data_IF_028760847465
#
_entry.id   IF_028760847465
#
_cell.length_a   1.000
_cell.length_b   1.000
_cell.length_c   1.000
_cell.angle_alpha   90.00
_cell.angle_beta   90.00
_cell.angle_gamma   90.00
#
_symmetry.space_group_name_H-M   'P 1'
#
loop_
_entity.id
_entity.type
_entity.pdbx_description
1 polymer ?
#
# COMPACT_ATOMS: atom_id res chain seq x y z
N UNK A 1 -9.61 -3.89 -9.87
CA UNK A 1 -9.64 -4.63 -10.65
C UNK A 1 -8.36 -5.04 -11.43
N UNK A 2 -7.61 -6.34 -11.48
CA UNK A 2 -6.39 -6.29 -12.24
C UNK A 2 -6.60 -6.74 -13.92
N UNK A 3 -6.05 -6.48 -15.18
CA UNK A 3 -6.82 -7.08 -16.32
C UNK A 3 -6.75 -8.68 -16.42
N UNK A 4 -6.50 -9.19 -15.75
CA UNK A 4 -6.94 -10.75 -15.77
C UNK A 4 -8.47 -10.97 -14.64
N UNK A 5 -8.85 -9.79 -14.41
CA UNK A 5 -10.07 -9.88 -13.64
C UNK A 5 -10.07 -10.05 -12.26
N UNK A 6 -9.26 -9.91 -11.50
CA UNK A 6 -8.93 -10.04 -10.14
C UNK A 6 -9.98 -9.00 -9.49
N UNK A 7 -10.39 -9.28 -8.57
CA UNK A 7 -10.84 -7.87 -7.51
C UNK A 7 -9.73 -8.02 -6.42
N UNK A 8 -9.53 -6.77 -6.18
CA UNK A 8 -8.01 -6.56 -5.38
C UNK A 8 -8.43 -5.08 -4.40
N UNK A 9 -7.41 -5.10 -3.18
CA UNK A 9 -7.77 -3.93 -2.42
C UNK A 9 -6.96 -2.90 -3.24
N UNK A 10 -7.03 -1.32 -2.85
CA UNK A 10 -6.78 -0.24 -3.49
C UNK A 10 -4.99 -0.28 -3.89
N UNK A 11 -4.37 -0.66 -2.91
CA UNK A 11 -2.90 -0.62 -2.66
C UNK A 11 -1.99 -1.58 -3.80
N UNK A 12 -2.93 -2.22 -4.71
CA UNK A 12 -2.06 -2.77 -6.18
C UNK A 12 -2.38 -1.82 -7.02
N UNK A 13 -3.10 -1.09 -7.00
CA UNK A 13 -3.14 0.60 -8.36
C UNK A 13 -2.11 1.51 -7.67
N UNK A 14 -1.48 1.67 -6.55
CA UNK A 14 -0.46 2.01 -6.09
C UNK A 14 0.35 1.77 -6.14
N UNK A 15 0.42 0.31 -6.29
CA UNK A 15 2.04 -0.42 -6.79
C UNK A 15 2.29 -0.32 -8.38
N UNK A 16 0.66 -0.15 -9.11
CA UNK A 16 0.84 -0.36 -10.83
C UNK A 16 1.57 0.94 -10.80
N UNK A 17 1.28 2.34 -10.22
CA UNK A 17 1.22 3.86 -10.51
C UNK A 17 2.91 3.70 -10.63
N UNK A 18 3.28 3.77 -9.01
CA UNK A 18 4.39 3.84 -8.78
C UNK A 18 5.64 3.04 -9.51
N UNK A 19 5.69 2.19 -9.52
CA UNK A 19 6.13 0.78 -10.48
C UNK A 19 6.25 0.27 -11.69
N UNK A 20 5.13 1.12 -12.37
CA UNK A 20 4.72 1.14 -13.36
C UNK A 20 4.88 -0.09 -14.57
N UNK A 21 4.49 -0.82 -13.64
CA UNK A 21 3.97 -2.61 -13.90
C UNK A 21 2.28 -2.65 -13.79
N UNK A 22 1.87 -4.07 -14.70
CA UNK A 22 1.05 -4.11 -14.69
C UNK A 22 0.81 -5.81 -13.43
N UNK A 23 -0.55 -5.51 -12.50
CA UNK A 23 -0.12 -6.46 -11.65
C UNK A 23 -1.47 -7.40 -12.24
N UNK A 24 -1.70 -8.63 -11.65
CA UNK A 24 -2.07 -9.74 -11.98
C UNK A 24 -2.79 -10.82 -10.61
N UNK A 25 -3.75 -11.80 -10.91
CA UNK A 25 -3.97 -12.65 -9.46
C UNK A 25 -3.34 -12.87 -8.83
N UNK A 26 -2.19 -12.95 -8.94
CA UNK A 26 -1.01 -13.82 -8.19
C UNK A 26 -0.06 -12.60 -7.45
N UNK A 27 -0.64 -11.09 -7.72
CA UNK A 27 -0.39 -10.25 -6.48
C UNK A 27 -1.25 -9.94 -5.45
N UNK A 28 -2.50 -10.60 -5.66
CA UNK A 28 -3.06 -10.14 -4.42
C UNK A 28 -3.69 -11.49 -4.02
N UNK A 29 -4.26 -11.79 -2.76
CA UNK A 29 -4.73 -12.92 -2.38
C UNK A 29 -5.66 -12.67 -0.39
N UNK A 30 -6.82 -12.71 -0.76
CA UNK A 30 -8.03 -12.30 0.31
C UNK A 30 -8.02 -13.23 1.33
N UNK A 31 -8.33 -13.71 2.43
CA UNK A 31 -8.41 -14.52 3.37
C UNK A 31 -9.05 -15.21 3.30
N UNK A 32 -10.47 -14.77 1.89
CA UNK A 32 -11.17 -15.87 1.74
C UNK A 32 -11.18 -16.48 0.59
N UNK A 33 -10.02 -16.70 -0.12
CA UNK A 33 -9.25 -16.86 -1.18
C UNK A 33 -8.74 -18.24 -0.37
N UNK A 34 -7.94 -17.84 -0.08
CA UNK A 34 -6.78 -18.90 1.12
C UNK A 34 -8.03 -20.11 1.51
N UNK A 35 -9.04 -19.82 2.56
CA UNK A 35 -9.57 -20.57 2.93
C UNK A 35 -10.82 -21.43 2.14
N UNK A 36 -11.34 -20.87 1.28
CA UNK A 36 -11.97 -21.43 -0.43
C UNK A 36 -11.18 -22.31 -0.74
N UNK A 37 -10.17 -22.47 -1.01
CA UNK A 37 -8.77 -23.02 -1.69
C UNK A 37 -8.69 -24.47 -0.99
N UNK A 38 -8.16 -24.08 0.31
CA UNK A 38 -8.09 -25.26 1.54
C UNK A 38 -9.28 -26.36 1.28
N UNK A 39 -10.33 -25.44 1.46
CA UNK A 39 -11.80 -26.52 1.90
C UNK A 39 -12.21 -27.22 0.48
N UNK A 40 -12.35 -26.46 -0.84
CA UNK A 40 -11.97 -27.40 -1.93
C UNK A 40 -11.30 -28.21 -2.06
N UNK A 41 -10.11 -28.45 -1.62
CA UNK A 41 -9.06 -29.37 -1.51
C UNK A 41 -9.03 -30.37 -0.49
N UNK A 42 -9.77 -29.90 0.54
CA UNK A 42 -10.65 -31.41 1.07
C UNK A 42 -11.85 -31.39 1.09
N UNK A 43 -12.68 -31.33 0.18
CA UNK A 43 -13.34 -32.00 -0.56
C UNK A 43 -12.98 -32.79 -1.52
N UNK A 44 -12.38 -32.64 -2.05
CA UNK A 44 -11.42 -33.48 -3.53
C UNK A 44 -10.63 -34.88 -2.65
N UNK A 45 -10.38 -34.53 -1.57
CA UNK A 45 -9.71 -35.94 -0.62
C UNK A 45 -7.82 -35.08 -1.29
N UNK A 46 -8.07 -34.13 -1.23
CA UNK A 46 -6.06 -33.93 -1.31
C UNK A 46 -5.35 -34.10 0.12
N UNK A 47 -6.10 -34.04 1.52
CA UNK A 47 -5.47 -34.26 2.30
C UNK A 47 -5.50 -35.80 2.76
N UNK A 48 -6.07 -37.17 2.40
CA UNK A 48 -6.11 -38.32 2.19
C UNK A 48 -6.90 -38.31 3.82
N UNK A 49 -7.56 -37.76 3.67
CA UNK A 49 -8.67 -37.98 5.26
C UNK A 49 -7.96 -37.17 6.44
N UNK A 50 -6.95 -36.60 6.14
CA UNK A 50 -6.47 -36.32 7.45
C UNK A 50 -7.44 -34.84 7.95
N UNK A 51 -7.52 -34.50 9.16
CA UNK A 51 -8.03 -33.32 9.84
C UNK A 51 -7.32 -32.09 9.13
N UNK A 52 -8.12 -31.26 8.43
CA UNK A 52 -7.51 -30.12 8.17
C UNK A 52 -7.88 -29.32 9.39
N UNK A 53 -6.31 -28.37 9.51
CA UNK A 53 -6.41 -27.62 10.84
C UNK A 53 -5.39 -25.62 10.22
N UNK A 54 -5.41 -25.04 11.08
CA UNK A 54 -4.80 -23.96 10.02
C UNK A 54 -3.18 -24.36 10.04
N UNK A 55 -2.68 -24.74 10.87
CA UNK A 55 -1.13 -25.13 10.35
C UNK A 55 -1.56 -26.57 10.71
N UNK A 56 -1.09 -27.25 9.36
CA UNK A 56 -0.01 -26.60 8.19
C UNK A 56 -1.07 -26.51 7.07
N UNK A 57 -1.93 -26.76 7.20
CA UNK A 57 -2.87 -26.38 5.65
C UNK A 57 -3.00 -24.92 5.61
N UNK A 58 -3.23 -24.00 6.39
CA UNK A 58 -3.77 -22.97 5.69
C UNK A 58 -2.78 -22.10 5.78
N UNK A 59 -1.83 -22.20 6.20
CA UNK A 59 -0.16 -21.55 6.39
C UNK A 59 0.32 -21.98 5.02
N UNK A 60 0.71 -23.46 4.72
CA UNK A 60 1.03 -23.80 3.71
C UNK A 60 0.44 -23.05 1.94
N UNK A 61 -0.49 -22.89 2.11
CA UNK A 61 -1.61 -22.19 1.41
C UNK A 61 -1.30 -20.93 0.86
N UNK A 62 -1.14 -20.08 2.68
CA UNK A 62 -0.32 -19.03 2.70
C UNK A 62 0.79 -18.46 1.81
N UNK A 63 1.91 -19.53 2.43
CA UNK A 63 3.10 -19.82 2.15
C UNK A 63 3.13 -19.86 0.33
N UNK A 64 2.35 -20.75 -0.11
CA UNK A 64 2.47 -20.74 -1.52
C UNK A 64 2.27 -19.82 -2.22
N UNK A 65 1.60 -19.09 -2.07
CA UNK A 65 0.55 -17.88 -2.33
C UNK A 65 2.08 -16.99 -2.64
N UNK A 66 2.56 -16.64 -1.69
CA UNK A 66 3.47 -15.62 -1.07
C UNK A 66 4.69 -16.09 -2.17
N UNK A 67 4.87 -17.30 -2.03
CA UNK A 67 6.45 -17.81 -3.11
C UNK A 67 6.05 -17.56 -4.47
N UNK A 68 4.68 -17.54 -4.91
CA UNK A 68 4.54 -18.14 -6.41
C UNK A 68 4.94 -17.50 -7.11
N UNK A 69 5.33 -15.72 -7.13
CA UNK A 69 5.85 -14.84 -7.74
C UNK A 69 7.41 -14.79 -8.01
N UNK A 70 8.04 -15.10 -6.71
CA UNK A 70 9.74 -15.33 -6.40
C UNK A 70 9.34 -16.73 -7.54
N UNK A 71 9.11 -17.89 -7.33
CA UNK A 71 9.49 -19.09 -8.16
C UNK A 71 9.09 -19.06 -9.54
N UNK A 72 8.93 -17.74 -9.89
CA UNK A 72 8.84 -17.78 -11.52
C UNK A 72 10.16 -17.44 -12.13
N UNK A 73 11.04 -16.87 -11.15
CA UNK A 73 12.60 -16.67 -11.49
C UNK A 73 12.89 -15.54 -11.94
N UNK A 74 11.45 -14.36 -12.49
CA UNK A 74 11.70 -12.98 -13.16
C UNK A 74 11.92 -12.28 -12.28
N UNK A 75 11.82 -12.15 -10.95
CA UNK A 75 12.32 -11.26 -9.91
C UNK A 75 13.06 -12.28 -8.91
N UNK A 76 14.47 -10.70 -8.57
CA UNK A 76 14.97 -10.33 -7.62
C UNK A 76 14.90 -10.52 -6.08
N UNK A 77 14.08 -9.99 -6.05
CA UNK A 77 13.50 -9.69 -4.59
C UNK A 77 11.50 -9.29 -4.82
N UNK A 78 11.09 -9.88 -3.95
CA UNK A 78 9.56 -9.60 -4.11
C UNK A 78 9.62 -9.47 -2.29
N UNK A 79 8.32 -8.16 -2.62
CA UNK A 79 7.48 -7.52 -1.33
C UNK A 79 6.65 -8.17 -1.11
N UNK A 80 6.63 -8.49 0.05
CA UNK A 80 4.86 -9.03 0.30
C UNK A 80 4.01 -7.80 1.58
N UNK A 81 3.25 -7.41 1.23
CA UNK A 81 2.31 -6.70 2.53
C UNK A 81 1.74 -7.10 3.01
N UNK A 82 1.38 -7.75 4.37
CA UNK A 82 0.32 -8.21 5.49
C UNK A 82 -0.57 -7.21 5.71
N UNK A 83 -1.95 -7.08 5.44
CA UNK A 83 -2.31 -6.55 5.60
C UNK A 83 -3.20 -6.75 7.15
N UNK A 84 -3.83 -5.57 7.58
CA UNK A 84 -4.35 -5.61 9.08
C UNK A 84 -3.34 -5.60 10.29
N UNK A 85 -3.83 -4.89 11.60
CA UNK A 85 -2.82 -4.99 12.84
C UNK A 85 -2.10 -6.04 13.19
N UNK A 86 -1.17 -6.21 13.54
CA UNK A 86 -0.14 -7.45 14.25
C UNK A 86 -1.21 -7.26 15.86
N UNK A 87 -1.69 -8.56 16.20
CA UNK A 87 -2.14 -8.98 17.26
C UNK A 87 -3.75 -8.90 16.30
N UNK A 88 -4.51 -8.96 15.95
CA UNK A 88 -5.78 -8.77 15.36
C UNK A 88 -5.80 -10.46 15.37
N UNK A 89 -6.87 -10.81 15.47
CA UNK A 89 -7.46 -12.24 15.24
C UNK A 89 -7.12 -12.85 13.53
N UNK A 90 -7.92 -11.94 12.54
CA UNK A 90 -7.67 -12.54 11.21
C UNK A 90 -6.07 -12.60 10.97
N UNK A 91 -5.12 -11.69 11.71
CA UNK A 91 -3.73 -11.55 10.81
C UNK A 91 -3.08 -12.63 11.28
N UNK A 92 -3.09 -13.38 12.57
CA UNK A 92 -2.49 -14.35 13.01
C UNK A 92 -1.76 -15.51 12.21
N UNK A 93 -3.04 -16.35 10.92
CA UNK A 93 -2.31 -17.07 10.37
C UNK A 93 -1.11 -16.86 9.54
N UNK A 94 -1.18 -15.40 9.30
CA UNK A 94 -0.36 -14.93 8.46
C UNK A 94 0.83 -14.63 8.95
N UNK A 95 0.74 -14.04 9.82
CA UNK A 95 1.71 -13.99 10.54
C UNK A 95 2.90 -15.36 11.03
N UNK A 96 2.21 -16.17 11.29
CA UNK A 96 1.90 -17.69 11.40
C UNK A 96 3.30 -18.33 10.37
N UNK A 97 2.38 -17.87 9.22
CA UNK A 97 2.65 -18.32 8.07
C UNK A 97 4.51 -17.69 7.49
N UNK A 98 4.31 -16.18 7.91
CA UNK A 98 5.55 -15.60 7.43
C UNK A 98 6.98 -16.35 8.84
N UNK A 99 6.53 -16.60 9.80
CA UNK A 99 7.00 -16.66 10.79
C UNK A 99 8.23 -18.46 10.33
N UNK A 100 7.28 -19.05 10.05
CA UNK A 100 7.40 -20.02 8.91
C UNK A 100 8.37 -19.80 7.58
N UNK A 101 8.55 -19.98 7.09
CA UNK A 101 8.47 -19.02 5.80
C UNK A 101 9.88 -18.33 6.17
N UNK A 102 9.99 -17.58 6.95
CA UNK A 102 10.97 -17.17 7.53
C UNK A 102 12.45 -18.20 7.93
N UNK A 103 11.87 -18.92 8.58
CA UNK A 103 12.62 -20.06 9.08
C UNK A 103 13.30 -20.65 7.68
N UNK A 104 12.26 -21.58 6.83
CA UNK A 104 12.30 -22.07 5.80
C UNK A 104 13.19 -21.21 4.49
N UNK A 105 13.25 -20.33 4.90
CA UNK A 105 14.45 -19.19 3.30
C UNK A 105 15.44 -19.16 3.68
N UNK A 106 15.60 -19.21 5.23
CA UNK A 106 17.08 -18.52 6.09
C UNK A 106 16.79 -17.21 6.04
N UNK A 107 17.08 -16.88 7.47
CA UNK A 107 17.47 -14.97 7.27
C UNK A 107 17.98 -14.08 6.48
N UNK A 108 19.06 -14.48 5.98
CA UNK A 108 19.37 -13.83 4.49
C UNK A 108 18.76 -13.69 3.46
N UNK A 109 17.43 -14.68 3.49
CA UNK A 109 16.66 -14.45 1.96
C UNK A 109 14.99 -13.73 2.71
N UNK A 110 14.96 -13.27 4.24
CA UNK A 110 13.79 -12.91 4.31
C UNK A 110 14.23 -11.40 5.20
N UNK A 111 13.34 -10.39 4.74
CA UNK A 111 13.78 -9.75 5.77
C UNK A 111 12.20 -8.82 6.14
N UNK A 112 12.23 -8.81 7.43
CA UNK A 112 10.71 -8.31 8.04
C UNK A 112 10.88 -7.09 8.05
N UNK A 113 9.94 -5.98 7.73
CA UNK A 113 10.36 -4.71 8.18
C UNK A 113 8.31 -4.54 8.54
N UNK A 114 8.91 -4.05 9.62
CA UNK A 114 7.25 -3.59 10.49
C UNK A 114 7.18 -2.15 10.41
N UNK A 115 5.66 -1.69 9.83
CA UNK A 115 5.91 -0.64 9.88
C UNK A 115 4.51 -0.46 11.20
N UNK A 116 5.45 0.49 12.07
CA UNK A 116 4.59 1.53 13.42
C UNK A 116 4.23 3.25 13.44
N UNK A 117 3.54 3.11 14.40
CA UNK A 117 2.90 4.63 14.31
C UNK A 117 3.63 5.26 15.73
N UNK A 118 4.40 6.20 15.52
CA UNK A 118 5.01 7.38 16.65
C UNK A 118 4.51 8.24 16.88
N UNK A 119 3.07 8.75 17.80
CA UNK A 119 2.53 9.27 17.43
C UNK A 119 3.00 10.95 18.50
N UNK A 120 2.87 11.70 17.86
CA UNK A 120 3.09 13.31 18.33
C UNK A 120 1.89 13.65 19.70
N UNK A 121 1.90 13.84 21.02
CA UNK A 121 1.20 14.19 21.70
C UNK A 121 1.45 15.96 21.83
N UNK A 122 0.45 16.51 21.18
CA UNK A 122 0.54 18.02 21.37
C UNK A 122 0.48 18.35 22.62
N UNK A 123 -0.63 18.12 23.55
CA UNK A 123 -0.15 18.27 25.11
C UNK A 123 1.02 18.33 25.94
N UNK A 124 1.94 16.96 25.39
CA UNK A 124 2.89 17.07 26.53
C UNK A 124 4.28 17.63 25.47
N UNK A 125 4.31 18.17 23.75
CA UNK A 125 5.30 18.22 23.03
C UNK A 125 6.09 17.50 22.63
N UNK A 126 5.85 16.35 22.55
CA UNK A 126 6.61 15.00 22.36
C UNK A 126 6.05 13.41 21.78
N UNK A 127 6.53 12.86 21.37
CA UNK A 127 6.80 11.69 20.25
C UNK A 127 6.67 10.83 21.51
N UNK A 128 5.79 9.81 21.12
CA UNK A 128 5.29 8.77 22.48
C UNK A 128 5.97 7.46 21.58
N UNK A 129 7.08 7.15 22.35
CA UNK A 129 7.71 5.47 21.59
C UNK A 129 7.08 4.32 22.32
N UNK A 130 6.10 4.46 23.01
CA UNK A 130 5.35 3.24 23.52
C UNK A 130 4.53 2.27 23.10
N UNK A 131 3.70 2.88 22.00
CA UNK A 131 2.70 2.54 20.94
C UNK A 131 4.00 1.45 20.06
N UNK A 132 5.12 2.43 19.47
CA UNK A 132 5.80 1.62 18.87
C UNK A 132 6.37 0.03 19.62
N UNK A 133 6.48 0.53 20.65
CA UNK A 133 7.45 -0.69 21.47
C UNK A 133 6.64 -1.98 22.07
N UNK A 134 4.99 -1.47 21.63
CA UNK A 134 3.98 -2.58 22.22
C UNK A 134 3.60 -3.10 21.10
N UNK A 135 4.09 -2.44 19.77
CA UNK A 135 3.55 -3.16 18.11
C UNK A 135 5.01 -3.83 18.25
N UNK A 136 6.11 -4.00 18.27
CA UNK A 136 6.94 -4.32 18.48
C UNK A 136 6.96 -6.00 19.11
N UNK A 137 6.92 -5.86 20.57
CA UNK A 137 6.50 -6.74 21.38
C UNK A 137 5.36 -7.50 20.75
N UNK A 138 4.27 -7.12 20.45
CA UNK A 138 3.58 -8.19 19.51
C UNK A 138 3.51 -9.41 18.62
N UNK A 139 4.88 -8.53 18.08
CA UNK A 139 5.22 -9.25 16.91
C UNK A 139 5.90 -10.27 17.40
N UNK A 140 6.73 -9.62 18.26
CA UNK A 140 8.00 -10.57 18.94
C UNK A 140 6.76 -12.07 19.60
N UNK A 141 5.64 -11.85 20.11
CA UNK A 141 5.26 -12.50 20.51
C UNK A 141 5.24 -14.02 20.09
N UNK A 142 4.84 -13.64 18.79
CA UNK A 142 4.72 -14.82 17.65
C UNK A 142 5.90 -15.33 17.13
N UNK A 143 7.03 -14.94 17.41
CA UNK A 143 8.19 -15.21 17.06
C UNK A 143 8.78 -14.60 16.11
N UNK A 144 8.94 -13.26 15.86
CA UNK A 144 8.96 -12.63 15.08
C UNK A 144 10.04 -11.55 15.15
N UNK A 145 11.12 -11.18 14.80
CA UNK A 145 12.16 -10.11 15.47
C UNK A 145 12.10 -9.57 13.80
N UNK A 146 11.32 -7.97 13.52
CA UNK A 146 11.51 -7.22 12.99
C UNK A 146 12.73 -6.60 12.77
N UNK A 147 13.80 -6.70 11.06
CA UNK A 147 14.72 -6.28 10.97
C UNK A 147 15.09 -4.84 10.37
N UNK A 148 13.64 -4.14 10.37
CA UNK A 148 13.38 -2.63 10.06
C UNK A 148 12.48 -2.06 10.53
N UNK A 149 12.39 -1.32 11.46
CA UNK A 149 11.06 -0.36 11.90
C UNK A 149 10.90 0.73 10.95
N UNK A 150 9.93 0.80 10.45
CA UNK A 150 9.32 2.09 9.87
C UNK A 150 8.46 2.89 10.22
N UNK A 151 8.81 3.78 11.30
CA UNK A 151 8.11 4.50 12.38
C UNK A 151 6.92 5.83 11.50
N UNK A 152 5.68 5.79 11.19
CA UNK A 152 5.40 6.72 10.63
C UNK A 152 4.74 7.84 11.79
N UNK A 153 5.32 9.15 11.47
CA UNK A 153 5.44 10.16 12.64
C UNK A 153 4.83 11.81 11.70
N UNK A 154 4.34 12.45 12.90
CA UNK A 154 3.86 13.87 12.47
C UNK A 154 4.93 14.58 12.15
N UNK A 155 6.37 14.48 13.25
CA UNK A 155 7.27 15.25 13.49
C UNK A 155 8.82 14.39 13.31
N UNK A 156 9.78 15.33 13.16
CA UNK A 156 11.09 14.64 12.83
C UNK A 156 11.35 14.19 14.44
N UNK A 157 12.12 12.67 13.71
CA UNK A 157 12.84 11.30 15.06
C UNK A 157 14.01 12.22 15.41
N UNK A 158 14.47 12.02 16.53
CA UNK A 158 15.74 12.52 17.07
C UNK A 158 16.26 11.28 17.67
N UNK A 159 18.14 11.58 16.80
CA UNK A 159 19.06 10.26 17.12
C UNK A 159 18.51 10.19 18.83
N UNK A 160 18.29 10.47 19.58
CA UNK A 160 17.89 10.05 21.06
C UNK A 160 16.89 9.36 20.86
N UNK A 161 15.52 9.94 20.60
CA UNK A 161 14.53 8.75 20.12
C UNK A 161 14.46 7.50 19.33
N UNK A 162 15.44 7.87 18.16
CA UNK A 162 15.37 6.56 17.38
C UNK A 162 16.43 5.87 18.09
N UNK A 163 16.97 5.95 19.04
CA UNK A 163 18.23 5.11 19.58
C UNK A 163 17.36 4.45 20.30
N UNK A 164 16.80 5.25 21.39
CA UNK A 164 15.49 4.98 21.90
C UNK A 164 15.23 3.29 22.00
N UNK A 165 14.34 3.70 20.36
CA UNK A 165 13.43 2.94 20.04
C UNK A 165 14.30 1.63 19.66
N UNK A 166 15.57 1.51 18.74
CA UNK A 166 16.83 1.16 18.58
C UNK A 166 16.65 -0.34 19.52
N UNK A 167 17.09 0.25 20.99
CA UNK A 167 17.16 -0.75 22.00
C UNK A 167 16.20 -1.28 22.59
N UNK A 168 15.14 -0.81 22.77
CA UNK A 168 13.74 -0.98 23.16
C UNK A 168 13.06 -2.21 22.23
N UNK A 169 13.51 -2.51 20.96
CA UNK A 169 13.16 -2.99 19.94
C UNK A 169 13.95 -3.82 19.47
N UNK A 170 15.02 -3.84 19.51
CA UNK A 170 15.99 -4.80 19.21
C UNK A 170 16.42 -4.75 17.86
N UNK A 171 16.54 -3.32 17.94
CA UNK A 171 17.13 -3.19 16.33
C UNK A 171 18.06 -2.46 15.80
N UNK A 172 19.05 -2.37 15.02
CA UNK A 172 19.87 -1.53 14.54
C UNK A 172 19.23 0.25 14.80
N UNK A 173 20.04 0.96 15.14
CA UNK A 173 20.10 2.33 14.91
C UNK A 173 19.64 2.91 13.73
N UNK A 174 20.60 2.64 12.38
CA UNK A 174 20.19 2.99 10.96
C UNK A 174 18.90 2.52 10.90
N UNK A 175 18.60 1.16 10.92
CA UNK A 175 17.24 0.37 10.82
C UNK A 175 15.87 0.73 11.56
N UNK A 176 16.33 2.00 12.22
CA UNK A 176 14.88 2.74 12.62
C UNK A 176 14.23 3.80 11.53
N UNK A 177 13.83 3.74 10.54
CA UNK A 177 13.48 4.55 9.45
C UNK A 177 12.30 5.92 10.31
N UNK A 178 12.28 6.82 9.57
CA UNK A 178 11.08 8.03 9.62
C UNK A 178 10.48 8.11 8.53
N UNK A 179 9.18 7.75 8.43
CA UNK A 179 8.46 7.87 7.84
C UNK A 179 6.90 8.89 8.27
N UNK A 180 7.87 10.62 7.87
CA UNK A 180 7.17 11.58 8.48
C UNK A 180 6.12 12.06 7.43
N UNK A 181 5.05 12.35 7.65
CA UNK A 181 3.97 12.67 7.04
C UNK A 181 4.23 13.58 6.12
N UNK A 182 3.99 13.57 4.61
CA UNK A 182 4.07 14.19 3.38
C UNK A 182 2.83 14.72 2.85
N UNK A 183 3.13 15.80 2.09
CA UNK A 183 2.00 16.47 1.37
C UNK A 183 1.82 15.52 0.72
N UNK A 184 1.95 15.00 0.01
CA UNK A 184 1.60 13.89 -0.70
C UNK A 184 1.76 12.37 -1.43
N UNK A 185 1.69 11.74 -1.44
CA UNK A 185 1.53 10.22 -1.67
C UNK A 185 3.32 9.87 -1.85
N UNK A 186 3.26 11.20 -3.53
CA UNK A 186 4.42 10.69 -4.24
C UNK A 186 6.38 11.94 -3.49
N UNK A 187 6.01 12.24 -2.21
CA UNK A 187 6.71 12.64 -1.69
C UNK A 187 7.53 11.45 -0.70
N UNK A 188 6.84 10.46 -0.76
CA UNK A 188 6.94 9.40 0.54
C UNK A 188 8.59 8.50 0.15
N UNK A 189 8.40 8.08 -1.53
CA UNK A 189 9.90 7.43 -2.15
C UNK A 189 11.55 8.24 -1.75
N UNK A 190 11.12 9.70 -1.96
CA UNK A 190 11.84 10.40 -1.38
C UNK A 190 12.66 10.53 0.18
N UNK A 191 11.78 10.60 0.97
CA UNK A 191 11.52 10.47 2.04
C UNK A 191 12.46 8.99 2.79
N UNK A 192 11.72 7.36 2.13
CA UNK A 192 12.07 6.79 2.49
C UNK A 192 13.67 6.55 1.54
N UNK A 193 13.69 6.79 0.49
CA UNK A 193 15.12 7.10 -0.01
C UNK A 193 16.42 7.98 0.60
N UNK A 194 15.98 9.44 1.47
CA UNK A 194 16.97 9.84 2.38
C UNK A 194 17.32 9.06 3.73
N UNK A 195 16.23 8.50 4.14
CA UNK A 195 16.79 7.50 5.46
C UNK A 195 17.17 6.03 4.89
N UNK A 196 17.34 6.03 3.40
CA UNK A 196 18.52 5.00 2.75
C UNK A 196 17.73 3.65 3.19
N UNK A 197 16.31 3.53 3.24
CA UNK A 197 15.42 2.36 3.54
C UNK A 197 15.94 0.98 2.36
N UNK A 198 16.32 1.53 1.64
CA UNK A 198 16.79 0.55 0.39
C UNK A 198 18.15 0.11 0.33
N UNK A 199 19.20 0.87 1.03
CA UNK A 199 20.15 0.51 0.94
C UNK A 199 20.52 -0.66 2.38
N UNK A 200 19.62 -0.42 3.17
CA UNK A 200 19.65 -1.16 4.65
C UNK A 200 18.73 -2.65 4.11
N UNK A 201 17.77 -3.03 3.19
CA UNK A 201 17.36 -3.78 2.76
C UNK A 201 17.98 -4.64 1.89
N UNK A 202 18.69 -3.80 1.30
CA UNK A 202 19.89 -4.71 0.27
C UNK A 202 21.15 -4.95 1.24
N UNK A 203 21.85 -4.22 2.21
CA UNK A 203 22.83 -4.68 2.90
C UNK A 203 22.01 -6.21 3.70
N UNK A 204 20.77 -6.27 4.42
CA UNK A 204 20.41 -7.43 5.20
C UNK A 204 20.18 -8.45 4.26
N UNK A 205 19.83 -8.16 2.90
CA UNK A 205 19.76 -9.12 1.98
C UNK A 205 20.86 -9.56 1.64
N UNK A 206 21.86 -9.26 2.05
CA UNK A 206 23.07 -9.11 1.45
C UNK A 206 23.21 -9.18 -0.48
N UNK A 207 22.68 -8.55 -0.77
CA UNK A 207 22.41 -7.76 -2.16
C UNK A 207 23.26 -6.86 -2.57
N UNK A 208 24.33 -7.21 -3.58
CA UNK A 208 25.13 -6.15 -4.29
C UNK A 208 24.36 -5.71 -6.01
N UNK A 209 24.51 -4.22 -5.62
CA UNK A 209 23.82 -3.67 -6.68
C UNK A 209 24.99 -2.80 -7.53
N UNK A 210 25.01 -2.76 -8.95
CA UNK A 210 26.53 -1.54 -9.33
C UNK A 210 25.82 -0.64 -9.39
N UNK A 211 24.16 -0.43 -10.04
CA UNK A 211 23.79 0.77 -10.39
C UNK A 211 23.14 1.37 -9.08
N UNK A 212 23.41 2.82 -9.04
CA UNK A 212 23.03 3.86 -7.64
C UNK A 212 21.46 4.20 -8.16
N UNK A 213 20.90 4.11 -7.47
CA UNK A 213 19.22 4.38 -7.29
C UNK A 213 19.04 5.94 -8.05
N UNK A 214 18.60 5.89 -9.53
CA UNK A 214 18.52 7.22 -9.93
C UNK A 214 16.90 7.67 -9.97
N UNK A 215 16.69 8.62 -8.98
CA UNK A 215 15.66 9.44 -8.77
C UNK A 215 15.61 10.81 -9.25
N UNK A 216 15.98 11.18 -10.52
CA UNK A 216 16.11 12.15 -11.16
C UNK A 216 14.77 12.57 -12.14
N UNK A 217 14.14 11.66 -12.71
CA UNK A 217 12.65 11.56 -13.35
C UNK A 217 11.44 11.97 -12.05
N UNK A 218 11.45 11.31 -10.98
CA UNK A 218 10.36 11.45 -9.82
C UNK A 218 10.66 13.01 -9.44
N UNK A 219 11.93 13.48 -9.10
CA UNK A 219 11.98 14.50 -8.91
C UNK A 219 11.25 15.69 -9.70
N UNK A 220 11.16 15.00 -11.32
CA UNK A 220 11.41 16.51 -11.97
C UNK A 220 10.15 16.31 -11.74
N UNK A 221 9.06 14.88 -11.79
CA UNK A 221 7.94 15.06 -11.58
C UNK A 221 7.19 16.02 -10.68
N UNK A 222 7.74 15.79 -9.05
CA UNK A 222 7.52 16.07 -7.96
C UNK A 222 7.64 17.69 -8.09
N UNK A 223 8.75 18.19 -8.72
CA UNK A 223 8.68 19.67 -8.40
C UNK A 223 7.84 20.32 -9.79
N UNK A 224 7.39 19.78 -10.60
CA UNK A 224 5.49 19.81 -11.41
C UNK A 224 5.04 20.15 -10.78
N UNK A 225 4.07 18.70 -10.27
CA UNK A 225 2.91 18.55 -9.14
C UNK A 225 3.30 20.08 -8.41
N UNK A 226 4.17 20.29 -7.68
CA UNK A 226 4.09 21.56 -6.60
C UNK A 226 4.18 22.63 -6.82
N UNK A 227 5.05 23.33 -8.46
CA UNK A 227 5.03 24.03 -8.98
C UNK A 227 4.15 24.63 -10.06
N UNK A 228 2.89 23.84 -10.20
CA UNK A 228 1.91 24.01 -11.21
C UNK A 228 1.20 25.46 -10.92
N UNK A 229 1.29 26.30 -12.59
CA UNK A 229 1.22 27.75 -12.72
C UNK A 229 -0.38 27.97 -12.71
N UNK A 230 -1.04 26.99 -12.85
CA UNK A 230 -2.52 27.28 -12.91
C UNK A 230 -3.95 26.25 -12.95
N UNK A 231 -4.59 26.75 -12.15
CA UNK A 231 -6.07 25.58 -11.66
C UNK A 231 -6.50 25.46 -13.01
N UNK A 232 -7.10 24.61 -13.13
CA UNK A 232 -8.41 23.46 -14.44
C UNK A 232 -8.99 23.12 -12.69
N UNK A 233 -10.51 23.39 -13.62
CA UNK A 233 -11.44 22.99 -12.92
C UNK A 233 -12.19 21.75 -13.88
N UNK A 234 -12.31 20.26 -13.12
CA UNK A 234 -12.78 19.25 -14.19
C UNK A 234 -14.33 18.91 -13.20
N UNK A 235 -15.24 18.72 -13.58
CA UNK A 235 -16.18 17.98 -13.61
C UNK A 235 -16.07 16.53 -13.27
N UNK A 236 -16.21 15.27 -12.33
CA UNK A 236 -16.24 14.23 -12.49
C UNK A 236 -17.66 13.80 -12.28
N UNK A 237 -18.08 13.52 -13.25
CA UNK A 237 -19.81 13.18 -13.14
C UNK A 237 -19.75 11.30 -12.79
N UNK A 238 -20.30 10.98 -11.89
CA UNK A 238 -20.63 9.93 -11.83
C UNK A 238 -21.47 9.27 -10.59
N UNK A 239 -22.03 8.11 -10.22
CA UNK A 239 -22.98 7.30 -9.51
C UNK A 239 -22.75 6.92 -7.78
N UNK A 240 -20.94 6.90 -7.75
CA UNK A 240 -20.47 6.77 -6.82
C UNK A 240 -19.18 7.53 -5.75
N UNK A 241 -19.99 8.99 -6.48
CA UNK A 241 -19.14 10.22 -5.81
C UNK A 241 -19.18 10.53 -4.25
N UNK A 242 -19.78 9.46 -3.54
CA UNK A 242 -19.50 9.49 -1.98
C UNK A 242 -18.82 8.68 -1.53
N UNK A 243 -18.51 8.03 -2.26
CA UNK A 243 -17.05 7.16 -1.68
C UNK A 243 -15.71 7.37 -2.57
N UNK A 244 -15.04 7.86 -1.88
CA UNK A 244 -13.25 8.90 -2.01
C UNK A 244 -12.71 7.70 -3.16
N UNK A 245 -12.50 6.42 -2.96
CA UNK A 245 -12.22 5.53 -3.44
C UNK A 245 -12.79 4.92 -4.09
N UNK A 246 -13.83 5.12 -5.09
CA UNK A 246 -14.59 4.64 -6.17
C UNK A 246 -13.89 5.12 -7.57
N UNK A 247 -13.43 6.05 -7.41
CA UNK A 247 -12.82 6.85 -8.84
C UNK A 247 -11.21 7.85 -8.10
N UNK A 248 -10.67 6.66 -7.39
CA UNK A 248 -9.34 6.40 -7.15
C UNK A 248 -8.29 6.64 -8.11
N UNK A 249 -7.97 5.88 -8.80
CA UNK A 249 -7.31 5.85 -10.50
C UNK A 249 -7.81 7.12 -11.13
N UNK A 250 -9.28 7.75 -11.48
CA UNK A 250 -9.20 8.94 -12.21
C UNK A 250 -8.76 9.98 -11.77
N UNK A 251 -8.74 10.01 -10.43
CA UNK A 251 -8.07 11.32 -9.04
C UNK A 251 -6.37 11.08 -9.12
N UNK A 252 -5.90 9.90 -9.44
CA UNK A 252 -4.86 10.07 -9.85
C UNK A 252 -3.96 10.20 -11.22
N UNK A 253 -5.01 9.99 -12.05
CA UNK A 253 -4.76 10.36 -13.37
C UNK A 253 -4.89 11.71 -13.47
N UNK A 254 -5.51 12.29 -13.24
CA UNK A 254 -5.80 13.83 -13.33
C UNK A 254 -4.72 14.67 -12.71
N UNK A 255 -4.35 13.89 -11.64
CA UNK A 255 -2.92 14.71 -10.66
C UNK A 255 -1.73 14.43 -11.90
N UNK A 256 -1.45 13.14 -12.11
CA UNK A 256 -0.26 13.23 -13.36
C UNK A 256 -0.42 13.97 -14.41
N UNK A 257 -1.75 14.05 -14.81
CA UNK A 257 -2.11 15.01 -16.18
C UNK A 257 -1.66 16.24 -16.13
N UNK A 258 -1.89 16.87 -14.62
CA UNK A 258 -2.05 18.17 -14.24
C UNK A 258 -0.78 18.20 -13.90
N UNK A 259 0.05 17.46 -13.23
CA UNK A 259 1.63 17.63 -13.31
C UNK A 259 2.01 17.69 -15.01
N UNK A 260 2.39 17.15 -16.16
CA UNK A 260 2.52 17.28 -17.01
C UNK A 260 2.54 18.33 -17.79
N UNK A 261 1.33 19.09 -17.48
CA UNK A 261 0.27 20.38 -17.96
C UNK A 261 1.24 21.39 -17.34
N UNK A 262 1.12 21.08 -16.18
CA UNK A 262 1.97 22.26 -15.73
C UNK A 262 0.74 23.15 -14.80
N UNK A 263 -0.27 22.52 -14.51
CA UNK A 263 -1.47 22.91 -14.07
C UNK A 263 -1.94 21.96 -12.51
N UNK A 264 -2.68 22.21 -12.12
CA UNK A 264 -3.20 22.02 -10.48
C UNK A 264 -4.94 21.40 -10.70
N UNK A 265 -5.24 20.41 -11.08
CA UNK A 265 -6.67 19.88 -11.35
C UNK A 265 -7.33 19.94 -10.28
N UNK A 266 -8.36 20.84 -10.42
CA UNK A 266 -8.94 20.38 -9.21
C UNK A 266 -10.52 19.81 -9.54
N UNK A 267 -10.73 18.80 -8.52
CA UNK A 267 -11.80 18.06 -9.12
C UNK A 267 -13.39 18.21 -8.62
N UNK A 268 -14.37 18.32 -9.17
CA UNK A 268 -15.62 18.86 -8.75
C UNK A 268 -16.42 17.49 -8.58
N UNK A 269 -17.09 16.37 -8.22
CA UNK A 269 -17.80 15.47 -8.20
C UNK A 269 -19.16 15.76 -7.99
N UNK A 270 -19.72 15.51 -9.43
CA UNK A 270 -21.01 15.45 -9.97
C UNK A 270 -21.86 14.55 -9.77
N UNK A 271 -23.26 13.87 -9.00
CA UNK A 271 -23.80 12.84 -8.52
C UNK A 271 -24.72 12.95 -9.99
N UNK A 272 -24.30 12.38 -10.80
CA UNK A 272 -25.09 11.87 -12.16
C UNK A 272 -26.91 11.57 -12.13
N UNK A 273 -26.86 10.96 -11.08
CA UNK A 273 -29.25 11.37 -10.80
C UNK A 273 -29.28 12.47 -10.44
N UNK A 274 -28.78 13.22 -9.81
CA UNK A 274 -28.98 14.93 -9.57
C UNK A 274 -28.73 15.82 -11.11
N UNK A 275 -28.59 15.05 -12.10
CA UNK A 275 -28.15 15.72 -13.49
C UNK A 275 -29.84 16.03 -14.20
N UNK A 276 -30.13 16.81 -14.74
CA UNK A 276 -31.68 17.26 -15.34
C UNK A 276 -31.30 18.54 -16.31
N UNK A 277 -31.93 18.17 -17.51
CA UNK A 277 -31.95 19.46 -18.58
C UNK A 277 -31.96 20.67 -17.94
N UNK A 278 -33.01 20.90 -16.58
CA UNK A 278 -33.01 21.90 -16.05
C UNK A 278 -31.68 23.01 -15.81
N UNK A 279 -30.82 21.58 -14.83
CA UNK A 279 -29.89 22.31 -14.15
C UNK A 279 -28.17 22.03 -14.32
N UNK A 280 -28.48 21.23 -15.81
CA UNK A 280 -26.83 21.17 -16.30
C UNK A 280 -25.74 22.46 -16.39
N UNK A 281 -26.31 22.92 -17.10
CA UNK A 281 -25.94 24.42 -17.27
C UNK A 281 -25.55 25.28 -15.98
N UNK A 282 -26.23 25.07 -14.89
CA UNK A 282 -25.56 25.84 -13.71
C UNK A 282 -24.76 24.61 -13.25
N UNK A 283 -25.12 23.21 -13.07
CA UNK A 283 -23.85 22.72 -12.24
C UNK A 283 -22.46 22.45 -12.81
N UNK A 284 -22.23 22.39 -14.14
CA UNK A 284 -21.23 22.50 -15.23
C UNK A 284 -20.62 23.87 -15.47
N UNK A 285 -21.25 25.43 -14.89
CA UNK A 285 -21.12 26.53 -14.64
C UNK A 285 -19.39 26.69 -14.36
N UNK A 286 -18.34 27.29 -14.62
CA UNK A 286 -17.06 27.26 -14.34
C UNK A 286 -16.50 26.02 -14.42
N UNK A 287 -16.44 25.08 -15.38
CA UNK A 287 -16.03 23.74 -15.42
C UNK A 287 -15.19 24.52 -16.37
N UNK A 288 -13.97 23.63 -16.85
CA UNK A 288 -12.76 23.73 -18.14
C UNK A 288 -13.14 22.17 -18.96
N UNK A 289 -13.61 21.49 -18.14
CA UNK A 289 -14.33 20.34 -18.76
C UNK A 289 -15.06 18.99 -17.78
N UNK A 290 -15.06 17.86 -18.33
CA UNK A 290 -15.88 17.22 -17.70
C UNK A 290 -15.40 15.86 -18.26
N UNK A 291 -15.18 14.83 -17.20
CA UNK A 291 -15.04 13.24 -17.47
C UNK A 291 -16.46 12.71 -16.81
N UNK A 292 -17.63 11.98 -17.89
CA UNK A 292 -18.30 10.89 -17.05
C UNK A 292 -17.68 9.40 -16.90
N UNK A 293 -17.63 9.27 -15.40
CA UNK A 293 -17.28 7.89 -14.67
C UNK A 293 -17.77 6.93 -15.67
N UNK A 294 -17.27 5.25 -15.74
CA UNK A 294 -18.21 4.40 -15.97
C UNK A 294 -18.98 4.10 -14.65
N UNK A 295 -19.51 3.13 -14.51
CA UNK A 295 -20.58 2.40 -13.32
C UNK A 295 -21.05 1.62 -14.28
N UNK A 296 -21.60 0.47 -13.45
CA UNK A 296 -22.58 -0.86 -13.87
C UNK A 296 -23.88 -0.63 -13.26
N UNK A 297 -25.26 -0.86 -13.86
CA UNK A 297 -26.44 -0.53 -13.60
C UNK A 297 -26.79 1.06 -14.31
N UNK A 298 -28.68 0.64 -14.28
CA UNK A 298 -29.30 1.74 -14.54
C UNK A 298 -29.23 2.51 -13.68
N UNK A 299 -29.27 3.24 -13.01
CA UNK A 299 -28.98 4.23 -11.97
C UNK A 299 -27.78 5.01 -12.43
N UNK A 300 -28.80 6.42 -12.53
CA UNK A 300 -27.93 7.71 -12.79
C UNK A 300 -27.54 7.74 -14.55
N UNK A 301 -27.65 6.79 -15.46
CA UNK A 301 -27.44 7.07 -16.49
C UNK A 301 -28.38 8.15 -16.93
N UNK A 302 -29.58 8.43 -16.72
CA UNK A 302 -30.04 9.62 -17.39
C UNK A 302 -29.08 10.72 -17.52
N UNK A 303 -28.71 11.14 -16.09
CA UNK A 303 -28.06 12.48 -16.39
C UNK A 303 -26.52 12.49 -17.02
N UNK A 304 -26.26 10.70 -17.09
CA UNK A 304 -24.99 10.52 -17.98
C UNK A 304 -25.02 11.08 -19.55
N UNK A 305 -26.38 11.03 -19.86
CA UNK A 305 -26.78 11.05 -21.38
C UNK A 305 -26.88 12.89 -21.77
N UNK A 306 -27.76 13.26 -20.02
CA UNK A 306 -28.33 15.00 -20.26
C UNK A 306 -26.81 15.61 -20.58
#
# INVERSE_FOLDING_TARGET
>A
MTNDGAETDLDLGHYERFLDITTSQANNVTTGRIYQTVIENERKGEYLGKTVQIIPHITDEIKRRVLMLGNTGDFDVVITELGGTVGDIESLPYIEAVRQLRWELGMINCVVIHLTLLPYLSAAKELKTKPTQHSVKELSRHGIQPDVLVCRTEKHITNEIRNKIAKFCNVESNAVIEAIDADTIYDVPLILFKERLDRIVLDKLRLTTQNELNMRKWKMFLGKLKTATYEVNIGLIGKYVELQDAYKSIHEAFVHAGAMNDCKVNIKTIHSEYITPSNVSEKFANLHGILVAPGFGERGIEGKIT
#
